data_IF_744602615678
#
_entry.id   IF_744602615678
#
_cell.length_a   1.000
_cell.length_b   1.000
_cell.length_c   1.000
_cell.angle_alpha   90.00
_cell.angle_beta   90.00
_cell.angle_gamma   90.00
#
_symmetry.space_group_name_H-M   'P 1'
#
loop_
_entity.id
_entity.type
_entity.pdbx_description
1 polymer ?
#
# COMPACT_ATOMS: atom_id res chain seq x y z
N UNK A 1 -5.23 12.48 14.17
CA UNK A 1 -4.99 11.13 13.16
C UNK A 1 -5.90 10.32 13.65
N UNK A 2 -6.48 9.92 12.98
CA UNK A 2 -7.57 8.99 12.89
C UNK A 2 -6.80 7.58 12.23
N UNK A 3 -7.12 6.39 12.84
CA UNK A 3 -6.56 5.04 12.23
C UNK A 3 -7.48 3.94 11.99
N UNK A 4 -7.81 3.45 10.97
CA UNK A 4 -8.92 2.86 10.08
C UNK A 4 -8.23 1.03 10.31
N UNK A 5 -8.88 0.42 10.96
CA UNK A 5 -9.17 -0.63 11.35
C UNK A 5 -9.98 -1.65 10.64
N UNK A 6 -10.18 -2.72 10.43
CA UNK A 6 -11.25 -3.81 10.25
C UNK A 6 -11.42 -4.36 11.76
N UNK A 7 -12.87 -5.18 12.09
CA UNK A 7 -13.55 -5.05 12.87
C UNK A 7 -12.99 -6.81 13.53
N UNK A 8 -11.81 -7.26 13.30
CA UNK A 8 -11.26 -8.42 13.74
C UNK A 8 -11.29 -8.31 15.61
N UNK A 9 -11.70 -9.43 16.21
CA UNK A 9 -11.64 -9.28 17.68
C UNK A 9 -10.48 -9.21 18.44
N UNK A 10 -9.39 -9.25 17.22
CA UNK A 10 -8.15 -8.52 17.68
C UNK A 10 -7.49 -7.37 18.27
N UNK A 11 -8.48 -6.10 17.23
CA UNK A 11 -8.54 -5.03 17.16
C UNK A 11 -9.74 -4.69 18.41
N UNK A 12 -10.64 -5.10 18.53
CA UNK A 12 -12.39 -4.56 18.99
C UNK A 12 -11.78 -4.55 20.45
N UNK A 13 -10.66 -4.68 21.97
CA UNK A 13 -10.85 -4.74 23.10
C UNK A 13 -10.62 -3.39 23.36
N UNK A 14 -11.15 -3.65 24.72
CA UNK A 14 -11.31 -2.28 25.63
C UNK A 14 -9.75 -1.74 25.53
N UNK A 15 -8.67 -2.82 25.62
CA UNK A 15 -7.31 -2.48 25.34
C UNK A 15 -6.97 -1.02 24.42
N UNK A 16 -7.35 -1.27 22.89
CA UNK A 16 -6.85 -0.22 21.72
C UNK A 16 -7.73 0.87 22.28
N UNK A 17 -8.65 0.85 22.52
CA UNK A 17 -9.47 2.17 22.90
C UNK A 17 -8.79 3.08 23.80
N UNK A 18 -8.47 2.06 24.95
CA UNK A 18 -7.29 2.71 25.71
C UNK A 18 -5.88 3.44 25.64
N UNK A 19 -4.83 2.44 24.27
CA UNK A 19 -4.04 2.81 24.01
C UNK A 19 -4.28 4.23 23.00
N UNK A 20 -5.18 3.96 22.04
CA UNK A 20 -5.66 5.16 21.13
C UNK A 20 -6.28 6.29 21.91
N UNK A 21 -6.44 6.58 22.95
CA UNK A 21 -6.96 7.38 23.80
C UNK A 21 -5.35 7.85 24.26
N UNK A 22 -4.73 7.28 24.53
CA UNK A 22 -3.31 7.78 25.52
C UNK A 22 -2.62 8.56 24.62
N UNK A 23 -2.81 7.91 23.30
CA UNK A 23 -2.19 8.62 21.91
C UNK A 23 -2.41 9.79 21.30
N UNK A 24 -3.61 10.47 22.14
CA UNK A 24 -4.56 11.31 21.32
C UNK A 24 -4.45 11.00 19.70
N UNK A 25 -4.97 9.77 19.27
CA UNK A 25 -5.52 9.25 18.29
C UNK A 25 -6.95 8.52 18.15
N UNK A 26 -7.64 8.63 16.97
CA UNK A 26 -8.92 7.59 17.23
C UNK A 26 -8.76 6.48 16.15
N UNK A 27 -9.42 5.39 16.92
CA UNK A 27 -9.30 4.23 16.31
C UNK A 27 -10.71 4.30 15.50
N UNK A 28 -11.16 3.98 14.22
CA UNK A 28 -12.20 3.87 13.44
C UNK A 28 -12.23 2.40 12.80
N UNK A 29 -13.32 1.74 12.81
CA UNK A 29 -13.58 0.53 12.27
C UNK A 29 -14.03 0.20 11.02
N UNK A 30 -13.55 -0.23 9.86
CA UNK A 30 -14.21 0.07 8.53
C UNK A 30 -15.37 -1.14 8.72
N UNK A 31 -16.75 -0.81 7.60
CA UNK A 31 -17.74 -1.20 7.88
C UNK A 31 -17.44 -2.49 6.88
N UNK A 32 -18.31 -3.83 7.17
CA UNK A 32 -18.20 -4.76 6.46
C UNK A 32 -18.13 -4.48 4.66
N UNK A 33 -18.99 -3.71 4.33
CA UNK A 33 -18.95 -3.18 3.03
C UNK A 33 -18.40 -1.67 3.13
N UNK A 34 -17.06 -1.63 2.76
CA UNK A 34 -16.42 -0.32 2.65
C UNK A 34 -15.04 -1.22 1.54
N UNK A 35 -15.38 -0.96 0.66
CA UNK A 35 -14.67 -1.64 -0.84
C UNK A 35 -13.61 -0.88 -0.93
N UNK A 36 -14.11 0.56 -0.82
CA UNK A 36 -12.73 1.71 -1.25
C UNK A 36 -11.81 2.08 -0.12
N UNK A 37 -11.88 1.68 0.91
CA UNK A 37 -10.69 1.99 2.20
C UNK A 37 -10.04 0.58 2.18
N UNK A 38 -11.38 -0.48 2.21
CA UNK A 38 -10.52 -1.81 2.71
C UNK A 38 -9.72 -2.62 1.30
N UNK A 39 -10.09 -2.36 0.26
CA UNK A 39 -9.67 -3.07 -0.80
C UNK A 39 -8.37 -2.15 -1.32
N UNK A 40 -7.90 -1.04 -0.83
CA UNK A 40 -6.70 -0.21 -1.07
C UNK A 40 -5.89 -1.21 0.18
N UNK A 41 -5.99 -1.23 1.00
CA UNK A 41 -5.33 -1.96 2.31
C UNK A 41 -5.08 -3.24 1.76
N UNK A 42 -6.01 -3.85 1.27
CA UNK A 42 -5.97 -5.46 1.34
C UNK A 42 -5.37 -5.30 0.08
N UNK A 43 -4.98 -4.57 -1.09
CA UNK A 43 -3.85 -4.66 -2.41
C UNK A 43 -2.94 -4.72 -1.55
N UNK A 44 -2.48 -3.71 -1.06
CA UNK A 44 -1.06 -3.83 -0.33
C UNK A 44 -0.48 -5.00 0.00
N UNK A 45 -1.27 -4.96 1.42
CA UNK A 45 -1.08 -6.64 2.30
C UNK A 45 -0.87 -7.75 0.93
N UNK A 46 -1.83 -7.98 -0.28
CA UNK A 46 -1.74 -8.91 -0.96
C UNK A 46 0.08 -8.65 -1.80
N UNK A 47 -0.03 -7.28 -2.17
CA UNK A 47 1.51 -7.25 -2.82
C UNK A 47 2.42 -7.49 -1.94
N UNK A 48 2.71 -7.17 -0.45
CA UNK A 48 3.79 -7.42 0.71
C UNK A 48 3.62 -9.40 0.94
N UNK A 49 2.52 -9.44 0.83
CA UNK A 49 2.74 -11.25 0.94
C UNK A 49 3.17 -11.53 -0.49
N UNK A 50 3.11 -11.22 -1.41
CA UNK A 50 3.53 -11.91 -2.87
C UNK A 50 5.23 -11.39 -2.67
N UNK A 51 5.67 -10.47 -2.59
CA UNK A 51 7.18 -9.92 -2.42
C UNK A 51 7.86 -10.89 -1.81
N UNK A 52 7.15 -11.29 0.10
CA UNK A 52 7.56 -12.22 0.77
C UNK A 52 7.54 -13.84 0.08
N UNK A 53 6.64 -14.28 -0.29
CA UNK A 53 6.44 -15.34 -0.75
C UNK A 53 7.25 -15.57 -1.71
N UNK A 54 8.06 -15.04 -2.83
CA UNK A 54 8.89 -14.86 -3.94
C UNK A 54 10.54 -14.81 -3.21
N UNK A 55 10.63 -14.00 -2.54
CA UNK A 55 11.68 -14.02 -2.01
C UNK A 55 12.03 -14.73 -0.80
N UNK A 56 11.30 -15.36 -0.10
CA UNK A 56 11.30 -16.91 0.37
C UNK A 56 11.37 -18.12 -0.39
N UNK A 57 10.59 -18.00 -1.52
CA UNK A 57 10.91 -19.36 -2.45
C UNK A 57 12.09 -19.15 -3.53
N UNK A 58 12.79 -17.95 -3.66
CA UNK A 58 13.91 -17.47 -4.83
C UNK A 58 15.17 -17.13 -3.94
N UNK A 59 15.05 -16.67 -2.82
CA UNK A 59 16.10 -16.34 -2.04
C UNK A 59 17.00 -17.05 -1.74
N UNK A 60 18.33 -16.45 -1.57
CA UNK A 60 19.77 -17.06 -0.95
C UNK A 60 19.62 -18.10 -0.26
N UNK A 61 20.17 -18.82 -0.38
CA UNK A 61 20.22 -20.37 0.37
C UNK A 61 20.14 -20.21 1.58
N UNK A 62 18.36 -20.21 1.98
CA UNK A 62 18.24 -20.46 3.59
C UNK A 62 17.51 -22.17 3.71
N UNK A 63 18.72 -22.89 3.54
CA UNK A 63 19.04 -24.20 3.85
C UNK A 63 19.74 -24.62 5.22
N UNK A 64 18.93 -25.09 5.79
CA UNK A 64 19.87 -25.88 7.15
C UNK A 64 19.54 -27.37 6.76
N UNK A 65 19.97 -28.03 7.16
CA UNK A 65 20.05 -29.79 6.75
C UNK A 65 18.87 -30.38 6.48
N UNK A 66 17.55 -29.61 7.01
CA UNK A 66 16.11 -30.45 6.70
C UNK A 66 15.44 -29.40 5.69
N UNK A 67 15.92 -28.29 4.93
CA UNK A 67 15.58 -27.74 3.53
C UNK A 67 14.84 -26.40 3.55
N UNK A 68 14.34 -26.22 4.93
CA UNK A 68 13.52 -24.97 4.81
C UNK A 68 13.55 -24.14 6.26
N UNK A 69 14.67 -23.15 6.04
CA UNK A 69 14.78 -22.14 7.05
C UNK A 69 14.09 -20.66 6.30
N UNK A 70 12.60 -20.62 6.18
CA UNK A 70 11.56 -19.16 6.08
C UNK A 70 12.04 -18.66 7.26
N UNK A 71 12.85 -17.53 7.71
CA UNK A 71 13.60 -16.66 8.49
C UNK A 71 12.98 -15.49 7.59
N UNK A 72 11.78 -15.10 6.89
CA UNK A 72 11.45 -14.10 6.25
C UNK A 72 11.76 -12.81 6.87
N UNK A 73 11.81 -12.91 8.42
CA UNK A 73 11.36 -11.68 9.39
C UNK A 73 13.11 -10.87 8.91
N UNK A 74 14.38 -11.81 8.42
CA UNK A 74 15.34 -11.35 7.98
C UNK A 74 15.51 -10.26 6.45
N UNK A 75 14.56 -10.78 6.01
CA UNK A 75 14.82 -10.25 4.69
C UNK A 75 13.63 -8.91 4.82
N UNK A 76 13.01 -8.58 5.51
CA UNK A 76 11.63 -7.51 5.70
C UNK A 76 12.45 -6.05 5.03
N UNK A 77 13.69 -5.70 5.92
CA UNK A 77 14.61 -4.56 5.63
C UNK A 77 14.62 -4.42 4.12
N UNK A 78 15.21 -5.52 3.68
CA UNK A 78 15.15 -5.40 2.29
C UNK A 78 13.45 -5.15 1.33
N UNK A 79 12.65 -6.22 1.56
CA UNK A 79 11.57 -5.72 1.41
C UNK A 79 10.72 -4.81 1.31
N UNK A 80 11.23 -3.81 2.30
CA UNK A 80 10.94 -2.65 2.88
C UNK A 80 11.11 -1.18 1.59
N UNK A 81 12.75 -1.24 2.01
CA UNK A 81 13.60 -1.07 1.03
C UNK A 81 12.64 -1.01 -0.66
N UNK A 82 12.37 -2.21 -1.02
CA UNK A 82 12.21 -2.47 -2.52
C UNK A 82 11.02 -1.58 -2.84
N UNK A 83 9.84 -2.34 -1.88
CA UNK A 83 8.66 -1.39 -1.59
C UNK A 83 8.63 -0.22 -2.28
N UNK A 84 9.44 0.55 -1.01
CA UNK A 84 9.36 1.72 -0.92
C UNK A 84 10.44 2.70 -1.78
N UNK A 85 11.04 1.90 -2.89
CA UNK A 85 11.66 2.37 -4.23
C UNK A 85 10.70 2.44 -5.40
N UNK A 86 9.87 1.17 -5.34
CA UNK A 86 9.04 0.55 -6.27
C UNK A 86 8.04 1.40 -6.62
N UNK A 87 7.50 1.47 -8.14
CA UNK A 87 6.71 2.44 -8.47
C UNK A 87 5.56 1.56 -8.42
N UNK A 88 4.28 2.78 -7.90
CA UNK A 88 3.51 2.38 -7.64
C UNK A 88 2.67 2.24 -8.97
N UNK A 89 1.63 1.90 -9.42
CA UNK A 89 0.55 1.94 -11.15
C UNK A 89 -0.20 2.55 -10.35
N UNK A 90 -0.96 2.56 -9.10
CA UNK A 90 -1.93 3.83 -8.72
C UNK A 90 -1.67 4.83 -8.38
N UNK A 91 -0.58 5.58 -8.30
CA UNK A 91 0.19 6.94 -8.17
C UNK A 91 1.17 6.98 -9.25
N UNK A 92 1.83 6.48 -9.84
CA UNK A 92 2.67 6.78 -10.96
C UNK A 92 4.18 7.01 -10.09
N UNK A 93 4.04 6.84 -8.74
CA UNK A 93 5.30 8.01 -7.95
C UNK A 93 5.77 6.53 -7.40
N UNK A 94 6.98 6.27 -6.35
CA UNK A 94 7.51 5.75 -5.13
C UNK A 94 6.64 6.25 -4.18
N UNK A 95 6.49 5.41 -3.12
CA UNK A 95 6.32 5.59 -1.81
C UNK A 95 7.42 6.70 -1.16
N UNK A 96 8.77 6.36 -1.33
CA UNK A 96 9.88 7.13 -0.82
C UNK A 96 9.21 8.44 -1.30
N UNK A 97 9.08 8.70 -2.64
CA UNK A 97 9.40 10.25 -2.73
C UNK A 97 7.99 10.91 -2.73
N UNK A 98 6.91 10.02 -2.44
CA UNK A 98 5.57 10.68 -1.90
C UNK A 98 6.00 11.17 -0.40
N UNK A 99 6.27 10.29 0.34
CA UNK A 99 6.17 10.77 2.07
C UNK A 99 7.91 11.35 2.80
N UNK A 100 8.71 11.05 1.49
CA UNK A 100 9.67 12.19 2.27
C UNK A 100 10.50 12.80 0.95
N UNK A 101 9.63 13.13 -0.56
CA UNK A 101 10.66 13.68 -1.03
C UNK A 101 12.01 13.34 -1.77
N UNK A 102 12.41 12.34 -1.29
CA UNK A 102 13.56 11.24 -2.46
C UNK A 102 13.67 10.15 -2.15
N UNK A 103 13.98 9.60 -3.14
CA UNK A 103 14.47 8.26 -3.04
C UNK A 103 15.74 7.50 -2.65
N UNK A 104 16.01 6.65 -1.95
CA UNK A 104 17.34 6.39 -1.27
C UNK A 104 18.06 6.00 -2.34
N UNK A 105 19.51 6.34 -2.67
CA UNK A 105 20.08 5.23 -3.19
C UNK A 105 20.04 4.27 -3.22
N UNK A 106 19.97 2.73 -4.03
CA UNK A 106 20.02 1.63 -4.06
C UNK A 106 21.61 1.43 -3.90
N UNK A 107 21.59 -0.31 -3.71
CA UNK A 107 23.28 -0.92 -3.99
C UNK A 107 23.41 -1.11 -5.63
N UNK A 108 22.61 -0.94 -6.54
CA UNK A 108 22.78 -0.73 -8.07
C UNK A 108 23.31 0.23 -8.87
N UNK A 109 22.32 1.73 -8.10
CA UNK A 109 23.14 3.05 -7.91
C UNK A 109 24.84 3.38 -7.93
N UNK A 110 25.09 2.54 -7.20
CA UNK A 110 27.00 2.27 -6.67
C UNK A 110 27.42 2.21 -8.14
N UNK A 111 26.50 1.70 -9.34
CA UNK A 111 27.43 1.12 -9.95
C UNK A 111 27.18 2.38 -11.42
N UNK A 112 25.94 3.29 -11.43
CA UNK A 112 26.17 4.55 -12.03
C UNK A 112 26.96 5.62 -11.57
N UNK A 113 27.77 5.98 -12.49
CA UNK A 113 28.57 6.90 -12.58
C UNK A 113 28.05 8.28 -12.92
N UNK A 114 26.89 8.24 -13.62
CA UNK A 114 26.06 9.77 -13.94
C UNK A 114 25.62 9.95 -12.81
N UNK A 115 25.31 9.77 -11.38
CA UNK A 115 24.19 9.82 -10.90
C UNK A 115 24.81 11.27 -10.16
N UNK A 116 24.38 12.02 -10.24
CA UNK A 116 24.56 13.56 -9.42
C UNK A 116 23.81 13.57 -8.37
N UNK A 117 24.34 13.74 -7.12
CA UNK A 117 23.49 14.21 -6.03
C UNK A 117 23.19 15.61 -5.92
N UNK A 118 22.36 15.99 -6.50
CA UNK A 118 21.79 17.30 -6.26
C UNK A 118 20.50 17.47 -5.22
N UNK A 119 21.18 18.01 -4.07
CA UNK A 119 20.49 18.43 -2.97
C UNK A 119 19.91 19.26 -3.10
N UNK A 120 18.15 20.15 -3.07
CA UNK A 120 17.80 20.37 -3.86
C UNK A 120 17.50 21.56 -2.35
N UNK A 121 17.51 23.34 -2.87
CA UNK A 121 17.13 24.04 -1.94
C UNK A 121 15.84 23.76 -1.78
N UNK A 122 15.44 23.86 -0.53
CA UNK A 122 14.33 24.03 -0.07
C UNK A 122 13.16 24.27 -0.17
N UNK A 123 13.23 25.17 -1.49
CA UNK A 123 12.41 26.03 -2.24
C UNK A 123 11.79 25.27 -3.48
N UNK A 124 12.81 24.54 -3.82
CA UNK A 124 12.78 23.40 -4.89
C UNK A 124 12.47 22.47 -4.41
N UNK A 125 12.60 21.98 -3.53
CA UNK A 125 12.07 20.69 -2.96
C UNK A 125 10.31 20.78 -2.46
N UNK A 126 10.04 21.62 -2.09
CA UNK A 126 8.52 22.21 -1.80
C UNK A 126 7.93 22.34 -3.52
N UNK A 127 8.42 22.73 -4.20
CA UNK A 127 8.02 22.50 -5.85
C UNK A 127 7.86 21.37 -5.94
N UNK A 128 8.28 20.39 -5.82
CA UNK A 128 8.89 19.16 -6.35
C UNK A 128 7.70 18.19 -5.77
N UNK A 129 8.05 18.44 -4.24
CA UNK A 129 6.70 17.63 -3.60
C UNK A 129 5.02 17.92 -4.06
N UNK A 130 5.13 19.42 -4.31
CA UNK A 130 3.44 19.48 -4.57
C UNK A 130 3.14 19.03 -6.19
N UNK A 131 4.51 19.00 -7.00
CA UNK A 131 4.02 18.45 -8.33
C UNK A 131 3.79 17.00 -8.19
N UNK A 132 4.69 16.22 -7.48
CA UNK A 132 4.44 14.61 -7.11
C UNK A 132 3.59 14.51 -6.67
N UNK A 133 2.73 15.18 -5.89
CA UNK A 133 1.46 15.04 -4.79
C UNK A 133 0.19 15.08 -6.00
N UNK A 134 0.60 16.47 -6.23
CA UNK A 134 -0.50 16.48 -7.22
C UNK A 134 -0.93 15.72 -8.67
N UNK A 135 0.80 14.88 -9.03
CA UNK A 135 0.15 13.62 -9.94
C UNK A 135 -0.38 12.69 -9.65
N UNK A 136 0.20 11.75 -8.30
CA UNK A 136 0.14 11.23 -7.63
C UNK A 136 -1.81 11.28 -7.49
N UNK A 137 -2.60 12.43 -7.15
CA UNK A 137 -3.53 12.37 -7.05
C UNK A 137 -4.50 12.48 -8.16
N UNK A 138 -4.18 12.77 -9.40
CA UNK A 138 -4.43 12.66 -10.40
C UNK A 138 -4.17 11.20 -10.89
N UNK A 139 -3.08 10.30 -10.70
CA UNK A 139 -2.66 9.10 -11.40
C UNK A 139 -4.31 8.26 -10.80
N UNK A 140 -4.38 8.65 -9.54
CA UNK A 140 -5.41 8.00 -8.44
C UNK A 140 -6.96 8.23 -9.27
N UNK A 141 -6.79 9.18 -9.52
CA UNK A 141 -8.75 9.41 -9.83
C UNK A 141 -8.65 8.80 -11.16
N UNK A 142 -7.71 9.08 -12.39
CA UNK A 142 -7.50 8.20 -13.60
C UNK A 142 -8.00 6.74 -13.08
N UNK A 143 -7.40 6.20 -12.31
CA UNK A 143 -7.40 4.77 -12.05
C UNK A 143 -8.94 4.62 -11.17
N UNK A 144 -9.46 5.14 -10.28
CA UNK A 144 -10.82 5.02 -9.87
C UNK A 144 -12.17 5.48 -11.29
N UNK A 145 -11.74 6.60 -12.41
CA UNK A 145 -12.53 7.38 -13.13
C UNK A 145 -12.47 5.83 -13.94
N UNK A 146 -11.47 5.15 -14.23
CA UNK A 146 -11.61 4.03 -15.49
C UNK A 146 -11.94 2.48 -14.72
N UNK A 147 -11.54 1.97 -13.43
CA UNK A 147 -12.57 1.46 -12.66
C UNK A 147 -14.03 1.72 -12.57
N UNK A 148 -14.46 2.94 -12.65
CA UNK A 148 -16.21 2.76 -12.06
C UNK A 148 -16.68 2.91 -13.96
N UNK A 149 -15.99 3.46 -14.92
CA UNK A 149 -16.26 2.51 -16.02
C UNK A 149 -16.71 1.17 -17.08
N UNK A 150 -15.16 0.50 -16.05
CA UNK A 150 -15.78 -0.61 -16.63
C UNK A 150 -16.70 -1.33 -15.75
N UNK A 151 -16.85 -0.94 -14.35
CA UNK A 151 -17.73 -1.30 -13.33
C UNK A 151 -19.45 -0.78 -14.25
N UNK A 152 -19.82 0.28 -14.44
CA UNK A 152 -20.63 0.36 -15.28
C UNK A 152 -21.04 -0.21 -16.80
N UNK A 153 -19.49 -0.35 -17.83
CA UNK A 153 -20.26 -1.42 -18.43
C UNK A 153 -20.64 -2.65 -18.69
N UNK A 154 -19.81 -3.53 -16.87
CA UNK A 154 -20.21 -4.69 -16.90
C UNK A 154 -21.77 -5.13 -15.84
N UNK A 155 -22.06 -4.03 -15.26
CA UNK A 155 -22.92 -4.16 -14.19
C UNK A 155 -24.34 -4.28 -14.86
N UNK A 156 -24.73 -5.03 -14.51
CA UNK A 156 -26.62 -5.63 -15.20
C UNK A 156 -27.09 -5.94 -14.09
N UNK A 157 -28.09 -4.46 -13.39
CA UNK A 157 -28.94 -4.63 -12.46
C UNK A 157 -30.14 -5.41 -13.19
N UNK A 158 -30.14 -6.66 -12.07
CA UNK A 158 -31.19 -7.41 -11.82
C UNK A 158 -32.42 -6.48 -11.62
N UNK A 159 -32.97 -6.89 -12.83
CA UNK A 159 -34.91 -6.36 -13.09
C UNK A 159 -35.91 -7.25 -11.82
N UNK A 160 -35.96 -6.86 -10.72
CA UNK A 160 -36.45 -7.58 -9.84
C UNK A 160 -38.23 -6.97 -10.00
N UNK A 161 -39.07 -8.22 -9.94
CA UNK A 161 -40.17 -7.73 -9.36
C UNK A 161 -40.91 -8.36 -8.37
N UNK A 162 -42.28 -7.39 -7.65
CA UNK A 162 -42.50 -7.95 -6.52
C UNK A 162 -43.63 -9.05 -6.61
N UNK A 163 -42.60 -9.99 -5.95
CA UNK A 163 -42.90 -11.33 -5.16
C UNK A 163 -41.35 -12.23 -5.30
N UNK A 164 -40.31 -11.54 -6.05
CA UNK A 164 -38.89 -12.42 -6.10
C UNK A 164 -38.34 -12.46 -5.20
N UNK A 165 -37.57 -13.77 -4.54
CA UNK A 165 -37.32 -14.32 -3.75
C UNK A 165 -35.70 -13.79 -3.24
N UNK A 166 -35.73 -12.79 -2.70
CA UNK A 166 -33.67 -12.60 -2.92
C UNK A 166 -33.50 -13.39 -1.59
N UNK A 167 -31.74 -13.63 -1.69
CA UNK A 167 -31.26 -14.34 -1.00
C UNK A 167 -31.02 -13.13 0.06
N UNK A 168 -31.76 -13.76 1.38
CA UNK A 168 -31.12 -12.68 2.23
C UNK A 168 -29.40 -13.46 2.95
#
# INVERSE_FOLDING_TARGET
>A
MNIISDRDPKFTPALWTNIHRLFGTKLSFSTAYHPQTDGLVERMIQTLEDMIMRLCAYGLEFKDSDGFNHDWCTLIPALELEYKTSVHSSTGQTPAMLEKGLNPRLPADTLRKDLIDIHPTASSFKIILDKVKHHAKQSMKDTFDYAKQEWEKSHKVPDFKVGDLVLA
#
